data_IF_816801905590
#
_entry.id   IF_816801905590
#
_cell.length_a   1.000
_cell.length_b   1.000
_cell.length_c   1.000
_cell.angle_alpha   90.00
_cell.angle_beta   90.00
_cell.angle_gamma   90.00
#
_symmetry.space_group_name_H-M   'P 1'
#
loop_
_entity.id
_entity.type
_entity.pdbx_description
1 polymer ?
#
# COMPACT_ATOMS: atom_id res chain seq x y z
N UNK A 1 22.64 -6.42 3.99
CA UNK A 1 20.80 -6.49 3.48
C UNK A 1 19.98 -7.39 3.48
N UNK A 2 19.23 -7.18 4.19
CA UNK A 2 17.50 -7.88 4.66
C UNK A 2 16.93 -8.52 3.45
N UNK A 3 16.93 -9.63 3.39
CA UNK A 3 16.01 -10.08 2.06
C UNK A 3 14.74 -10.02 3.16
N UNK A 4 13.51 -9.46 2.44
CA UNK A 4 12.56 -9.52 3.26
C UNK A 4 11.77 -11.37 2.81
N UNK A 5 11.74 -11.62 3.76
CA UNK A 5 10.91 -12.77 4.44
C UNK A 5 9.76 -12.60 4.64
N UNK A 6 8.86 -14.00 4.79
CA UNK A 6 7.48 -14.31 5.00
C UNK A 6 7.45 -15.00 6.66
N UNK A 7 8.46 -16.07 6.51
CA UNK A 7 8.73 -17.22 7.57
C UNK A 7 9.41 -16.16 8.95
N UNK A 8 9.81 -15.41 8.83
CA UNK A 8 10.69 -14.50 10.03
C UNK A 8 9.22 -13.97 10.34
N UNK A 9 8.58 -13.23 9.70
CA UNK A 9 8.02 -11.90 10.29
C UNK A 9 6.60 -12.94 10.62
N UNK A 10 5.86 -14.02 10.18
CA UNK A 10 4.88 -14.98 10.66
C UNK A 10 5.45 -15.57 11.82
N UNK A 11 6.62 -15.84 12.07
CA UNK A 11 7.16 -16.18 12.97
C UNK A 11 7.22 -14.92 14.40
N UNK A 12 7.56 -13.93 14.43
CA UNK A 12 7.62 -13.01 14.90
C UNK A 12 5.97 -12.46 15.32
N UNK A 13 4.93 -12.41 14.26
CA UNK A 13 3.67 -12.34 14.97
C UNK A 13 2.81 -13.56 15.35
N UNK A 14 3.56 -15.08 15.13
CA UNK A 14 3.12 -15.63 16.25
C UNK A 14 2.89 -15.70 17.56
N UNK A 15 4.88 -15.30 17.82
CA UNK A 15 4.96 -15.21 19.48
C UNK A 15 4.67 -13.63 19.84
N UNK A 16 3.90 -12.91 19.09
CA UNK A 16 3.54 -11.48 19.53
C UNK A 16 1.76 -11.65 20.29
N UNK A 17 1.85 -11.31 21.44
CA UNK A 17 0.30 -11.32 22.11
C UNK A 17 -0.24 -9.79 21.64
N UNK A 18 0.07 -8.82 20.63
CA UNK A 18 -0.19 -7.94 20.06
C UNK A 18 -0.23 -7.96 18.46
N UNK A 19 -1.61 -7.40 18.45
CA UNK A 19 -2.36 -7.30 17.57
C UNK A 19 -1.60 -5.97 16.28
N UNK A 20 -1.14 -6.24 15.31
CA UNK A 20 0.09 -5.27 14.24
C UNK A 20 -1.20 -4.38 13.65
N UNK A 21 -1.09 -3.72 13.83
CA UNK A 21 -2.02 -2.35 13.26
C UNK A 21 -1.50 -1.45 12.18
N UNK A 22 -0.39 -0.95 12.53
CA UNK A 22 0.42 -0.45 11.61
C UNK A 22 1.93 -0.94 10.59
N UNK A 23 1.82 -1.44 9.61
CA UNK A 23 2.95 -1.81 8.51
C UNK A 23 3.41 -0.98 7.52
N UNK A 24 4.63 -0.62 8.08
CA UNK A 24 5.19 0.15 7.19
C UNK A 24 6.58 -0.79 6.10
N UNK A 25 5.95 -1.08 5.07
CA UNK A 25 7.60 -1.75 3.90
C UNK A 25 8.55 -0.53 3.00
N UNK A 26 9.29 -0.62 3.66
CA UNK A 26 10.11 0.33 2.95
C UNK A 26 11.10 0.22 1.89
N UNK A 27 11.65 0.63 0.65
CA UNK A 27 12.56 -0.44 0.03
C UNK A 27 14.04 -0.59 1.11
N UNK A 28 14.60 -1.88 0.86
CA UNK A 28 15.93 -1.91 0.50
C UNK A 28 16.29 -2.03 -0.74
N UNK A 29 17.32 -1.84 -1.59
CA UNK A 29 17.55 -2.29 -2.88
C UNK A 29 17.24 -3.89 -2.78
N UNK A 30 16.20 -3.99 -3.59
CA UNK A 30 15.34 -5.13 -4.31
C UNK A 30 15.62 -5.54 -5.08
N UNK A 31 16.41 -6.70 -5.83
CA UNK A 31 16.71 -7.33 -7.42
C UNK A 31 15.31 -7.57 -8.16
N UNK A 32 14.28 -8.12 -7.24
CA UNK A 32 13.23 -8.81 -7.34
C UNK A 32 12.14 -8.32 -6.39
N UNK A 33 11.34 -7.15 -7.62
CA UNK A 33 10.49 -6.42 -7.32
C UNK A 33 9.28 -7.43 -6.81
N UNK A 34 9.15 -7.95 -7.79
CA UNK A 34 7.71 -8.69 -8.12
C UNK A 34 7.69 -9.70 -6.68
N UNK A 35 8.11 -10.40 -6.32
CA UNK A 35 8.37 -11.32 -5.02
C UNK A 35 8.13 -10.67 -4.20
N UNK A 36 8.60 -9.46 -4.01
CA UNK A 36 8.68 -8.84 -2.74
C UNK A 36 6.83 -8.48 -2.64
N UNK A 37 6.41 -7.68 -4.08
CA UNK A 37 4.61 -7.53 -3.81
C UNK A 37 4.27 -8.85 -3.67
N UNK A 38 4.44 -10.43 -4.14
CA UNK A 38 3.95 -11.26 -3.93
C UNK A 38 4.12 -12.04 -2.38
N UNK A 39 4.57 -11.99 -1.94
CA UNK A 39 5.34 -12.34 -0.30
C UNK A 39 4.33 -11.07 0.74
N UNK A 40 4.49 -9.72 -0.07
CA UNK A 40 3.30 -9.22 0.97
C UNK A 40 1.87 -9.26 1.05
N UNK A 41 1.39 -9.56 -0.38
CA UNK A 41 0.05 -9.93 -0.76
C UNK A 41 -0.03 -11.61 0.48
N UNK A 42 1.15 -12.48 -0.30
CA UNK A 42 0.72 -13.66 0.72
C UNK A 42 0.47 -13.31 2.33
N UNK A 43 1.10 -12.64 3.17
CA UNK A 43 1.61 -11.61 4.58
C UNK A 43 0.11 -10.85 4.89
N UNK A 44 -0.48 -10.49 4.03
CA UNK A 44 -1.24 -9.65 3.91
C UNK A 44 -3.13 -10.72 3.90
N UNK A 45 -2.76 -11.73 3.46
CA UNK A 45 -3.89 -12.48 3.36
C UNK A 45 -3.92 -13.21 4.62
N UNK A 46 -2.93 -13.40 5.21
CA UNK A 46 -2.64 -14.24 6.58
C UNK A 46 -3.83 -13.85 7.73
N UNK A 47 -4.09 -14.55 8.69
CA UNK A 47 -4.38 -14.01 9.65
C UNK A 47 -3.99 -13.63 10.58
N UNK A 48 -2.40 -13.49 10.55
CA UNK A 48 -1.83 -11.96 11.43
C UNK A 48 -2.02 -10.53 10.66
N UNK A 49 -1.94 -10.54 9.64
CA UNK A 49 -2.52 -8.99 8.96
C UNK A 49 -4.10 -8.52 9.07
N UNK A 50 -4.93 -8.89 10.22
CA UNK A 50 -6.21 -9.10 10.08
C UNK A 50 -6.84 -7.67 11.15
N UNK A 51 -6.08 -7.10 11.41
CA UNK A 51 -5.85 -6.31 12.04
C UNK A 51 -5.08 -4.80 11.94
N UNK A 52 -4.58 -4.89 10.81
CA UNK A 52 -3.80 -3.92 10.32
C UNK A 52 -4.81 -2.70 9.73
N UNK A 53 -4.60 -1.79 10.08
CA UNK A 53 -5.54 -0.08 9.91
C UNK A 53 -4.70 0.36 8.87
N UNK A 54 -3.63 0.85 9.02
CA UNK A 54 -2.28 1.17 8.42
C UNK A 54 -1.79 0.63 7.61
N UNK A 55 -1.25 0.60 5.93
CA UNK A 55 -0.45 -0.06 5.67
C UNK A 55 0.73 0.70 4.89
N UNK A 56 2.23 1.18 4.52
CA UNK A 56 3.18 2.22 3.93
C UNK A 56 3.17 1.41 3.30
N UNK A 57 3.96 1.13 1.99
CA UNK A 57 4.41 0.43 1.04
C UNK A 57 5.04 1.52 -0.55
N UNK A 58 6.58 0.85 -0.44
CA UNK A 58 7.23 1.24 -1.75
C UNK A 58 7.75 0.13 -2.56
N UNK A 59 6.63 -0.10 -2.73
CA UNK A 59 6.88 -0.98 -4.49
C UNK A 59 6.90 -0.59 -5.77
N UNK A 60 7.84 0.26 -5.75
CA UNK A 60 7.79 0.20 -7.60
C UNK A 60 9.26 -0.47 -8.12
N UNK A 61 8.27 -1.25 -9.44
CA UNK A 61 7.25 -0.72 -10.28
C UNK A 61 6.18 -1.31 -10.12
N UNK A 62 5.98 -2.29 -8.96
CA UNK A 62 4.88 -3.34 -8.91
C UNK A 62 3.72 -2.57 -8.46
N UNK A 63 3.69 -1.63 -8.23
CA UNK A 63 2.79 -0.64 -7.41
C UNK A 63 0.76 -1.06 -7.91
N UNK A 64 1.00 -1.30 -9.56
CA UNK A 64 -0.17 -1.64 -10.13
C UNK A 64 -0.93 -2.78 -9.98
N UNK A 65 0.27 -3.88 -9.95
CA UNK A 65 -0.11 -5.46 -9.65
C UNK A 65 -0.27 -5.16 -8.29
N UNK A 66 0.30 -4.86 -7.26
CA UNK A 66 -0.36 -5.13 -6.22
C UNK A 66 -1.75 -4.16 -5.78
N UNK A 67 -1.96 -3.38 -6.37
CA UNK A 67 -3.04 -2.35 -6.11
C UNK A 67 -4.60 -2.85 -7.28
N UNK A 68 -3.80 -3.95 -8.23
CA UNK A 68 -4.99 -5.16 -8.72
C UNK A 68 -5.80 -6.04 -7.84
N UNK A 69 -4.36 -6.91 -7.35
CA UNK A 69 -4.33 -7.51 -5.89
C UNK A 69 -5.29 -7.30 -4.95
N UNK A 70 -5.26 -5.62 -4.62
CA UNK A 70 -5.52 -5.45 -3.51
C UNK A 70 -7.37 -5.16 -3.50
N UNK A 71 -7.66 -4.57 -4.70
CA UNK A 71 -8.97 -4.42 -5.62
C UNK A 71 -9.61 -5.81 -5.57
N UNK A 72 -9.47 -6.43 -5.98
CA UNK A 72 -9.76 -7.63 -5.74
C UNK A 72 -9.81 -8.69 -5.75
N UNK A 73 -9.57 -8.41 -3.80
CA UNK A 73 -9.73 -9.57 -3.20
C UNK A 73 -9.96 -8.63 -1.60
N UNK A 74 -11.03 -8.89 -1.25
CA UNK A 74 -10.51 -8.50 0.48
C UNK A 74 -10.04 -8.79 1.14
N UNK A 75 -8.35 -8.71 1.27
CA UNK A 75 -7.44 -8.94 1.78
C UNK A 75 -7.22 -7.43 2.99
N UNK A 76 -6.70 -8.01 3.77
CA UNK A 76 -6.47 -6.88 5.15
C UNK A 76 -8.37 -5.90 5.48
N UNK A 77 -9.40 -6.45 5.70
CA UNK A 77 -10.84 -6.10 5.07
C UNK A 77 -10.61 -4.86 6.53
N UNK A 78 -10.00 -4.68 7.73
CA UNK A 78 -9.60 -3.40 8.57
C UNK A 78 -9.12 -2.08 7.93
N UNK A 79 -8.59 -2.48 7.08
CA UNK A 79 -7.37 -1.40 5.86
C UNK A 79 -8.36 -0.25 5.92
N UNK A 80 -7.91 0.97 6.79
CA UNK A 80 -8.41 2.38 6.65
C UNK A 80 -7.68 3.51 5.43
N UNK A 81 -6.13 3.07 5.59
CA UNK A 81 -5.19 4.06 5.38
C UNK A 81 -4.02 2.94 4.45
N UNK A 82 -3.90 3.47 3.01
CA UNK A 82 -2.78 3.24 2.28
C UNK A 82 -1.80 4.23 2.37
N UNK A 83 -0.61 3.77 2.33
CA UNK A 83 0.55 4.87 1.92
C UNK A 83 1.10 4.19 0.87
N UNK A 84 1.16 4.81 -0.32
CA UNK A 84 2.35 4.65 -1.44
C UNK A 84 3.41 5.72 -0.67
N UNK A 85 4.81 5.34 -1.27
CA UNK A 85 5.88 6.02 -1.65
C UNK A 85 6.63 5.99 -2.65
N UNK A 86 7.06 7.10 -3.30
CA UNK A 86 7.35 7.55 -4.72
C UNK A 86 7.08 6.76 -5.84
N UNK A 87 5.52 7.27 -5.79
CA UNK A 87 5.00 6.95 -6.81
C UNK A 87 4.54 7.46 -8.43
N UNK A 88 5.45 7.58 -8.79
CA UNK A 88 6.17 7.87 -10.35
C UNK A 88 5.09 7.19 -11.60
N UNK A 89 4.28 6.54 -10.98
CA UNK A 89 4.05 5.24 -12.19
C UNK A 89 2.13 5.31 -11.88
N UNK A 90 1.33 5.97 -11.21
CA UNK A 90 0.49 5.67 -10.41
C UNK A 90 -0.83 6.01 -11.22
N UNK A 91 -0.75 6.70 -12.50
CA UNK A 91 -1.65 7.09 -14.11
C UNK A 91 -2.40 5.41 -14.16
N UNK A 92 -1.82 4.42 -14.12
CA UNK A 92 -2.39 3.11 -14.10
C UNK A 92 -3.17 2.25 -13.17
N UNK A 93 -2.97 2.99 -12.12
CA UNK A 93 -3.68 2.03 -10.76
C UNK A 93 -4.69 3.10 -10.13
N UNK A 94 -5.04 3.96 -10.27
CA UNK A 94 -5.88 5.40 -9.80
C UNK A 94 -7.26 3.95 -9.98
N UNK A 95 -7.30 3.79 -11.34
CA UNK A 95 -8.99 3.43 -11.82
C UNK A 95 -9.24 1.81 -10.32
N UNK A 96 -8.21 1.40 -10.16
CA UNK A 96 -8.02 0.12 -8.98
C UNK A 96 -8.25 0.86 -7.86
N UNK A 97 -7.91 1.75 -7.47
CA UNK A 97 -7.91 2.28 -6.04
C UNK A 97 -9.27 2.88 -5.76
N UNK A 98 -9.93 3.48 -7.32
CA UNK A 98 -11.44 3.87 -6.59
C UNK A 98 -12.43 2.40 -6.54
N UNK A 99 -12.11 1.57 -7.83
CA UNK A 99 -12.47 0.34 -7.05
C UNK A 99 -12.51 -0.43 -6.00
N UNK A 100 -11.01 -0.35 -5.30
CA UNK A 100 -11.00 -0.77 -4.32
C UNK A 100 -11.95 0.39 -3.02
N UNK A 101 -11.85 1.28 -2.63
CA UNK A 101 -12.62 2.44 -2.45
C UNK A 101 -13.73 2.09 -2.27
N UNK A 102 -15.07 2.13 -3.72
CA UNK A 102 -16.00 1.78 -3.75
C UNK A 102 -16.05 0.82 -3.47
N UNK A 103 -15.40 -0.68 -3.46
CA UNK A 103 -15.86 -2.16 -2.72
C UNK A 103 -15.43 -1.99 -1.29
N UNK A 104 -14.72 -1.05 -0.66
CA UNK A 104 -14.39 -0.97 0.86
C UNK A 104 -15.12 0.05 1.49
N UNK A 105 -15.93 0.84 1.36
CA UNK A 105 -16.49 1.71 2.21
C UNK A 105 -17.73 1.06 3.15
N UNK A 106 -17.49 1.51 4.57
CA UNK A 106 -17.07 3.23 4.74
C UNK A 106 -15.66 2.59 5.39
N UNK A 107 -14.85 1.50 5.24
CA UNK A 107 -13.70 1.14 5.94
C UNK A 107 -12.55 1.96 5.45
N UNK A 108 -12.20 2.00 4.19
CA UNK A 108 -11.04 2.23 3.43
C UNK A 108 -11.15 4.17 3.28
N UNK A 109 -10.66 4.71 3.93
CA UNK A 109 -10.43 5.86 4.01
C UNK A 109 -9.60 7.13 3.57
N UNK A 110 -8.54 7.06 3.84
CA UNK A 110 -7.72 7.91 3.48
C UNK A 110 -6.27 6.57 2.30
N UNK A 111 -5.73 7.41 1.10
CA UNK A 111 -4.71 7.41 0.52
C UNK A 111 -3.88 8.23 0.47
N UNK A 112 -2.26 8.03 0.70
CA UNK A 112 -1.30 8.51 1.38
C UNK A 112 -0.12 8.38 -0.15
N UNK A 113 0.02 9.57 -0.71
CA UNK A 113 0.88 9.72 -1.98
C UNK A 113 2.09 10.40 -1.79
N UNK A 114 3.05 9.43 -2.20
CA UNK A 114 4.52 10.61 -1.90
C UNK A 114 5.08 10.12 -3.12
N UNK A 115 5.58 11.04 -4.06
CA UNK A 115 6.96 11.38 -5.33
C UNK A 115 7.64 11.45 -4.45
N UNK A 116 9.12 10.90 -5.66
CA UNK A 116 10.09 11.33 -5.30
C UNK A 116 10.62 12.66 -6.06
N UNK A 117 11.47 13.70 -5.27
CA UNK A 117 12.22 14.84 -5.75
C UNK A 117 12.74 14.59 -7.17
N UNK A 118 11.89 15.49 -8.28
CA UNK A 118 12.50 15.13 -9.68
C UNK A 118 11.37 14.01 -10.58
N UNK A 119 10.59 13.64 -9.81
CA UNK A 119 9.88 12.70 -10.16
C UNK A 119 9.03 13.42 -11.50
N UNK A 120 8.30 12.87 -12.19
CA UNK A 120 7.02 13.92 -13.09
C UNK A 120 5.74 13.64 -11.54
N UNK A 121 5.18 15.02 -11.42
CA UNK A 121 4.60 15.09 -10.48
C UNK A 121 2.78 14.53 -10.79
N UNK A 122 2.15 13.78 -10.03
CA UNK A 122 0.65 13.10 -10.10
C UNK A 122 -0.32 14.47 -10.90
N UNK A 123 -0.86 13.78 -11.69
CA UNK A 123 -2.05 14.74 -12.13
C UNK A 123 -3.11 15.17 -11.73
N UNK A 124 -3.24 16.16 -11.38
CA UNK A 124 -4.44 16.92 -11.10
C UNK A 124 -5.55 16.55 -10.66
N UNK A 125 -6.12 15.94 -12.36
CA UNK A 125 -7.07 15.55 -12.44
C UNK A 125 -6.91 14.20 -11.58
N UNK A 126 -6.37 13.62 -11.83
CA UNK A 126 -6.47 12.20 -11.02
C UNK A 126 -6.92 12.41 -9.96
N UNK A 127 -6.06 13.17 -8.66
CA UNK A 127 -6.12 13.15 -7.74
C UNK A 127 -7.50 14.00 -6.99
N UNK A 128 -7.96 14.89 -8.33
CA UNK A 128 -9.49 15.32 -7.62
C UNK A 128 -10.46 14.64 -8.05
N UNK A 129 -10.05 12.93 -8.87
CA UNK A 129 -11.53 12.15 -8.94
C UNK A 129 -11.13 10.99 -8.18
N UNK A 130 -9.70 11.01 -7.02
CA UNK A 130 -10.13 10.01 -6.01
C UNK A 130 -10.49 11.26 -4.79
N UNK A 131 -10.40 11.94 -4.77
CA UNK A 131 -10.97 13.00 -3.78
C UNK A 131 -12.60 13.33 -4.16
N UNK A 132 -13.10 13.16 -4.92
CA UNK A 132 -14.41 13.52 -5.31
C UNK A 132 -15.03 11.81 -5.25
N UNK A 133 -14.33 11.01 -4.83
CA UNK A 133 -15.15 9.79 -4.14
C UNK A 133 -15.45 9.95 -2.95
N UNK A 134 -14.73 10.70 -1.96
CA UNK A 134 -15.09 10.91 -0.85
C UNK A 134 -14.07 10.23 0.20
N UNK A 135 -12.46 10.10 -0.79
CA UNK A 135 -11.09 9.02 -0.53
C UNK A 135 -10.50 10.65 -0.13
N UNK A 136 -9.75 10.16 1.14
CA UNK A 136 -9.36 11.49 1.89
C UNK A 136 -7.99 11.03 0.85
N UNK A 137 -7.61 11.88 -0.07
CA UNK A 137 -6.17 12.22 -0.49
C UNK A 137 -5.05 12.97 -0.04
N UNK A 138 -4.21 12.42 0.53
CA UNK A 138 -2.93 13.67 0.54
C UNK A 138 -1.61 12.90 -0.08
N UNK A 139 -1.36 13.91 -0.34
CA UNK A 139 0.11 13.92 -1.29
C UNK A 139 1.00 14.91 -0.39
N UNK A 140 2.41 14.38 -0.42
CA UNK A 140 4.05 15.07 0.37
C UNK A 140 5.10 14.70 -0.49
N UNK A 141 5.80 15.73 -0.42
CA UNK A 141 6.95 15.49 -1.01
C UNK A 141 7.98 14.18 -0.50
N UNK A 142 8.62 13.93 -0.21
CA UNK A 142 10.08 12.94 0.50
C UNK A 142 11.24 14.50 1.34
N UNK A 143 10.89 15.46 0.30
CA UNK A 143 11.72 16.69 1.07
C UNK A 143 11.44 16.41 2.45
N UNK A 144 9.89 16.27 2.82
CA UNK A 144 9.38 16.74 4.64
C UNK A 144 10.09 15.74 5.57
N UNK A 145 11.06 15.08 5.53
CA UNK A 145 11.35 13.90 6.69
C UNK A 145 13.04 13.98 6.42
#
# INVERSE_FOLDING_TARGET
MGHFSIPPITAFFDRSSCALTHLGIRRGHYPNGLKVALDLLTLLASPHARDIVDLEVELNPMIKQFTDALAARTIVPTLRVLAFRNCHWLDGAVARMLEMHANRQPVFQSLWLSTKSGSRPLSQDLIQALKSSGLDVVTFSEEDN
#
